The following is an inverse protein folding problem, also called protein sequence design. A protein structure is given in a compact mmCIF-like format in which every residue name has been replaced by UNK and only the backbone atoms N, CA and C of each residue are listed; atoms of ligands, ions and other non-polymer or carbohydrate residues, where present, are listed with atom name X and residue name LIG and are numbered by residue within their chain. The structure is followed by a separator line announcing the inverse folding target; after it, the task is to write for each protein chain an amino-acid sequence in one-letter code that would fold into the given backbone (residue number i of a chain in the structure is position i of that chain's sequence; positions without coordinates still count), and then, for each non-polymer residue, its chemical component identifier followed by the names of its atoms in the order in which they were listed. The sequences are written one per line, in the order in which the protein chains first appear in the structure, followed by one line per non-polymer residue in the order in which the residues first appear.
data_IF_319563258506
#
_entry.id   IF_319563258506
#
_cell.length_a   1.000
_cell.length_b   1.000
_cell.length_c   1.000
_cell.angle_alpha   90.00
_cell.angle_beta   90.00
_cell.angle_gamma   90.00
#
_symmetry.space_group_name_H-M   'P 1'
#
loop_
_entity.id
_entity.type
_entity.pdbx_description
1 polymer ?
#
# COMPACT_ATOMS: atom_id res chain seq x y z
N UNK A 1 -10.25 -3.31 -3.86
CA UNK A 1 -10.59 -1.72 -3.82
C UNK A 1 -11.35 -1.11 -2.57
N UNK A 2 -12.48 -1.46 -2.42
CA UNK A 2 -13.03 -0.66 -0.96
C UNK A 2 -12.27 -0.85 0.40
N UNK A 3 -11.48 -1.46 0.55
CA UNK A 3 -10.42 -1.50 1.58
C UNK A 3 -9.35 -0.34 0.85
N UNK A 4 -8.94 -0.66 0.29
CA UNK A 4 -7.72 0.15 -0.54
C UNK A 4 -8.52 1.59 -0.53
N UNK A 5 -9.73 2.19 -0.99
CA UNK A 5 -10.14 3.54 -0.74
C UNK A 5 -10.19 4.11 0.68
N UNK A 6 -10.67 3.23 1.76
CA UNK A 6 -10.94 3.70 2.95
C UNK A 6 -9.44 3.47 3.63
N UNK A 7 -8.68 2.78 3.54
CA UNK A 7 -7.00 2.47 4.28
C UNK A 7 -6.36 3.18 3.37
N UNK A 8 -6.01 2.87 2.50
CA UNK A 8 -4.68 3.46 1.65
C UNK A 8 -4.61 4.62 0.67
N UNK A 9 -5.84 5.06 0.57
CA UNK A 9 -5.90 5.91 -0.89
C UNK A 9 -5.71 7.36 -0.58
N UNK A 10 -6.30 7.75 0.41
CA UNK A 10 -5.54 8.99 1.30
C UNK A 10 -4.62 9.58 1.93
N UNK A 11 -3.71 8.80 1.84
CA UNK A 11 -2.47 8.72 2.07
C UNK A 11 -1.40 8.03 0.58
N UNK A 12 -1.69 7.35 0.38
CA UNK A 12 -0.88 6.92 -0.92
C UNK A 12 -1.56 7.48 -2.17
N UNK A 13 -2.63 7.56 -2.45
CA UNK A 13 -3.55 8.90 -3.65
C UNK A 13 -4.49 7.23 -4.03
N UNK A 14 -5.27 7.74 -5.12
CA UNK A 14 -6.40 6.59 -5.66
C UNK A 14 -5.58 5.66 -6.56
N UNK A 15 -4.79 6.30 -7.29
CA UNK A 15 -3.48 5.64 -7.79
C UNK A 15 -2.57 4.68 -7.69
N UNK A 16 -2.21 5.27 -6.22
CA UNK A 16 -1.36 4.81 -5.55
C UNK A 16 0.40 5.44 -6.01
N UNK A 17 -0.12 6.73 -6.40
CA UNK A 17 1.47 7.03 -6.68
C UNK A 17 1.11 8.75 -6.16
N UNK A 18 1.00 9.19 -4.77
CA UNK A 18 1.13 10.22 -4.13
C UNK A 18 2.67 9.99 -3.33
N UNK A 19 2.66 8.89 -3.09
CA UNK A 19 4.12 8.94 -2.22
C UNK A 19 5.27 8.10 -3.02
N UNK A 20 6.29 8.68 -3.65
CA UNK A 20 7.32 8.12 -4.35
C UNK A 20 8.56 7.72 -3.01
N UNK A 21 8.47 6.32 -2.92
CA UNK A 21 8.99 5.65 -1.59
C UNK A 21 10.58 5.46 -2.31
N UNK A 22 11.43 6.24 -3.31
CA UNK A 22 12.56 6.25 -3.54
C UNK A 22 12.84 7.96 -3.81
N UNK A 23 13.43 7.93 -4.90
CA UNK A 23 13.95 9.29 -5.70
C UNK A 23 13.04 9.69 -6.58
N UNK A 24 13.31 11.10 -7.31
CA UNK A 24 12.77 11.96 -8.60
C UNK A 24 13.55 11.57 -9.46
N UNK A 25 14.29 10.48 -9.27
CA UNK A 25 15.97 10.01 -10.82
C UNK A 25 14.92 8.72 -11.03
N UNK A 26 14.53 7.87 -9.87
CA UNK A 26 14.05 7.23 -10.30
C UNK A 26 13.09 6.28 -8.94
N UNK A 27 11.46 6.84 -9.40
CA UNK A 27 10.62 6.58 -8.43
C UNK A 27 9.65 5.54 -8.78
N UNK A 28 9.59 5.26 -7.09
CA UNK A 28 8.95 3.87 -6.64
C UNK A 28 7.48 4.11 -6.32
N UNK A 29 6.75 3.42 -6.87
CA UNK A 29 4.97 3.64 -5.94
C UNK A 29 4.38 2.53 -5.34
N UNK A 30 3.78 2.66 -5.12
CA UNK A 30 3.21 1.75 -4.28
C UNK A 30 2.64 0.54 -4.76
N UNK A 31 2.68 0.48 -6.26
CA UNK A 31 2.36 -0.75 -7.02
C UNK A 31 3.40 -1.63 -7.66
N UNK A 32 4.43 -1.12 -7.43
CA UNK A 32 5.97 -1.25 -7.57
C UNK A 32 6.75 -2.00 -5.86
N UNK A 33 6.07 -1.32 -4.79
CA UNK A 33 6.67 -1.92 -3.43
C UNK A 33 5.77 -3.25 -3.33
N UNK A 34 4.85 -3.24 -3.96
CA UNK A 34 3.89 -4.79 -3.44
C UNK A 34 4.07 -5.60 -4.59
N UNK A 35 4.52 -5.11 -5.80
CA UNK A 35 5.10 -6.94 -6.47
C UNK A 35 6.65 -7.14 -6.35
N UNK A 36 7.24 -6.05 -5.63
CA UNK A 36 8.25 -6.52 -5.54
C UNK A 36 8.88 -7.18 -4.03
N UNK A 37 8.15 -6.48 -3.23
CA UNK A 37 8.09 -7.27 -1.93
C UNK A 37 6.67 -7.52 -1.12
N UNK A 38 5.56 -8.29 -1.59
CA UNK A 38 4.78 -8.15 -1.39
C UNK A 38 4.58 -8.69 0.68
N UNK A 39 5.49 -9.38 0.84
CA UNK A 39 5.50 -10.15 2.25
C UNK A 39 5.26 -8.64 3.22
N UNK A 40 6.52 -8.04 2.78
CA UNK A 40 6.59 -6.44 3.34
C UNK A 40 5.72 -5.33 3.62
N UNK A 41 5.18 -5.73 2.73
CA UNK A 41 3.87 -5.10 1.97
C UNK A 41 2.52 -5.22 2.96
N UNK A 42 2.45 -6.38 3.06
CA UNK A 42 1.65 -7.00 3.66
C UNK A 42 1.78 -6.87 5.60
N UNK A 43 2.66 -6.55 5.64
CA UNK A 43 3.39 -7.00 7.02
C UNK A 43 3.13 -5.42 7.85
N UNK A 44 3.59 -4.12 6.68
CA UNK A 44 3.31 -2.76 7.00
C UNK A 44 1.72 -2.78 6.87
N UNK A 45 0.97 -3.01 5.95
CA UNK A 45 -0.61 -2.92 5.92
C UNK A 45 -1.23 -3.85 7.42
N UNK A 46 -0.48 -4.67 8.05
CA UNK A 46 -1.35 -5.72 8.91
C UNK A 46 -0.61 -4.54 10.22
N UNK A 47 0.36 -4.22 9.95
CA UNK A 47 0.87 -3.48 11.74
C UNK A 47 1.34 -2.05 11.40
N UNK A 48 0.85 -1.53 10.83
CA UNK A 48 1.26 0.10 10.42
C UNK A 48 2.92 0.47 10.06
N UNK A 49 3.44 1.82 9.80
CA UNK A 49 4.34 1.90 9.92
C UNK A 49 4.79 3.57 10.76
N UNK A 50 5.80 2.30 11.67
CA UNK A 50 6.51 3.48 12.22
C UNK A 50 7.27 4.87 11.93
N UNK A 51 6.94 6.23 12.89
CA UNK A 51 7.49 6.97 12.42
C UNK A 51 6.11 8.17 11.62
N UNK A 52 5.27 7.02 11.27
CA UNK A 52 4.33 8.05 10.19
C UNK A 52 3.11 8.13 10.71
N UNK A 53 1.88 8.24 9.99
CA UNK A 53 0.55 8.06 10.02
C UNK A 53 0.00 7.05 9.66
N UNK A 54 0.55 6.02 8.96
CA UNK A 54 -0.14 4.32 8.58
C UNK A 54 -0.65 3.50 9.59
N UNK A 55 -1.62 3.82 9.86
CA UNK A 55 -2.64 2.95 11.24
C UNK A 55 -2.23 1.34 10.34
N UNK A 56 -2.28 0.49 11.66
CA UNK A 56 -2.52 -1.26 11.65
C UNK A 56 -3.85 -1.32 11.26
N UNK A 57 -3.63 -1.98 10.22
CA UNK A 57 -5.01 -3.04 9.54
C UNK A 57 -5.33 -3.87 10.73
N UNK A 58 -4.83 -4.80 11.20
CA UNK A 58 -4.92 -5.40 12.34
C UNK A 58 -5.69 -4.70 13.34
N UNK A 59 -5.38 -3.50 13.97
CA UNK A 59 -5.41 -2.63 14.94
C UNK A 59 -7.40 -2.32 14.43
N UNK A 60 -7.53 -1.99 13.01
CA UNK A 60 -8.87 -1.09 12.52
C UNK A 60 -9.80 -2.68 13.03
N UNK A 61 -9.03 -4.07 12.84
CA UNK A 61 -10.06 -4.95 12.88
C UNK A 61 -10.10 -5.79 11.28
N UNK A 62 -9.02 -5.44 10.42
CA UNK A 62 -8.95 -6.15 9.43
C UNK A 62 -8.48 -7.62 9.60
N UNK A 63 -9.11 -8.70 8.80
CA UNK A 63 -8.62 -10.10 9.01
C UNK A 63 -7.66 -10.28 7.96
N UNK A 64 -6.66 -11.64 8.27
CA UNK A 64 -5.41 -11.64 7.01
C UNK A 64 -6.25 -12.12 6.02
N UNK A 65 -7.75 -12.06 5.39
CA UNK A 65 -7.61 -12.51 3.67
C UNK A 65 -8.21 -10.90 3.45
N UNK A 66 -8.85 -10.10 4.21
CA UNK A 66 -9.01 -8.69 4.01
C UNK A 66 -8.02 -8.17 3.67
N UNK A 67 -6.73 -8.23 4.40
CA UNK A 67 -5.21 -7.62 4.22
C UNK A 67 -4.33 -8.45 3.04
N UNK A 68 -4.61 -10.14 2.92
CA UNK A 68 -4.42 -10.04 1.78
C UNK A 68 -5.13 -9.51 -0.06
N UNK A 69 -6.45 -9.08 0.86
CA UNK A 69 -7.33 -8.71 -0.74
C UNK A 69 -6.56 -7.67 -1.02
N UNK A 70 -6.57 -6.29 -0.05
CA UNK A 70 -5.86 -5.15 -0.61
C UNK A 70 -4.58 -4.76 -0.97
N UNK A 71 -4.03 -5.96 -0.24
CA UNK A 71 -2.44 -5.72 -1.35
C UNK A 71 -2.38 -6.83 -2.47
N UNK A 72 -3.49 -7.56 -2.88
CA UNK A 72 -3.85 -7.98 -4.11
C UNK A 72 -4.18 -6.55 -4.84
N UNK A 73 -4.87 -6.04 -4.62
CA UNK A 73 -5.95 -4.87 -5.30
C UNK A 73 -3.97 -3.89 -5.72
N UNK A 74 -3.62 -3.72 -4.42
CA UNK A 74 -2.80 -2.92 -4.67
C UNK A 74 -1.52 -3.56 -6.08
N UNK A 75 -1.35 -4.33 -5.93
CA UNK A 75 -0.65 -4.81 -7.11
C UNK A 75 -0.96 -4.73 -8.53
N UNK A 76 -2.40 -4.34 -8.71
CA UNK A 76 -3.02 -3.96 -9.92
C UNK A 76 -3.17 -2.55 -10.35
N UNK A 77 -2.69 -1.79 -8.89
CA UNK A 77 -2.46 -0.11 -9.37
C UNK A 77 -1.43 0.48 -10.67
N UNK A 78 -1.69 1.26 -11.37
CA UNK A 78 -0.58 1.66 -12.48
C UNK A 78 0.41 1.48 -11.65
N UNK A 79 1.40 1.39 -12.82
CA UNK A 79 3.03 1.12 -12.63
C UNK A 79 3.76 2.73 -13.19
N UNK A 80 5.10 2.92 -12.69
CA UNK A 80 5.68 4.27 -13.01
C UNK A 80 5.70 3.80 -14.91
N UNK A 81 5.27 5.05 -15.65
CA UNK A 81 5.21 5.20 -16.71
C UNK A 81 3.79 4.04 -18.00
N UNK A 82 2.61 3.36 -17.01
CA UNK A 82 1.65 3.27 -17.67
C UNK A 82 0.50 4.26 -17.50
#
# INVERSE_FOLDING_TARGET
QALYEIGCARCNGDEGQAINFNDDDDPIYLSEVANDNPWETLHKAANGQPGTAMVSGLNLGWSWEELASVISYIQTLPKVGE
#
